data_IF_762185072109
#
_entry.id   IF_762185072109
#
_cell.length_a   1.000
_cell.length_b   1.000
_cell.length_c   1.000
_cell.angle_alpha   90.00
_cell.angle_beta   90.00
_cell.angle_gamma   90.00
#
_symmetry.space_group_name_H-M   'P 1'
#
loop_
_entity.id
_entity.type
_entity.pdbx_description
1 polymer ?
#
# COMPACT_ATOMS: atom_id res chain seq x y z
N UNK A 1 27.55 -5.30 -14.23
CA UNK A 1 26.34 -5.20 -12.99
C UNK A 1 24.87 -5.43 -13.37
N UNK A 2 24.36 -6.12 -12.97
CA UNK A 2 22.59 -5.58 -13.04
C UNK A 2 22.44 -4.25 -12.89
N UNK A 3 21.53 -3.62 -13.53
CA UNK A 3 21.13 -1.79 -13.29
C UNK A 3 20.00 -2.52 -12.61
N UNK A 4 19.52 -1.36 -11.83
CA UNK A 4 17.92 -1.72 -10.90
C UNK A 4 17.32 -0.58 -11.36
N UNK A 5 15.99 -1.17 -11.98
CA UNK A 5 14.90 -0.01 -12.56
C UNK A 5 14.36 0.69 -11.52
N UNK A 6 14.90 1.26 -10.64
CA UNK A 6 13.95 1.55 -9.54
C UNK A 6 12.75 1.61 -9.52
N UNK A 7 12.69 2.57 -10.91
CA UNK A 7 10.78 2.86 -11.32
C UNK A 7 9.91 1.67 -11.35
N UNK A 8 10.64 0.88 -12.41
CA UNK A 8 9.85 -0.53 -12.35
C UNK A 8 9.64 -0.86 -10.95
N UNK A 9 10.55 -0.97 -9.87
CA UNK A 9 10.36 -1.90 -9.12
C UNK A 9 9.45 -0.75 -7.68
N UNK A 10 9.54 -0.01 -7.87
CA UNK A 10 8.46 1.21 -7.25
C UNK A 10 6.63 0.56 -7.72
N UNK A 11 6.88 0.68 -9.12
CA UNK A 11 5.30 0.46 -9.65
C UNK A 11 4.64 -1.22 -9.58
N UNK A 12 5.84 -2.07 -8.89
CA UNK A 12 5.24 -3.34 -9.05
C UNK A 12 5.00 -3.34 -7.54
N UNK A 13 5.70 -2.72 -6.43
CA UNK A 13 5.34 -2.98 -5.18
C UNK A 13 4.35 -1.87 -4.98
N UNK A 14 4.00 -0.84 -5.29
CA UNK A 14 2.86 -0.06 -5.51
C UNK A 14 1.47 -0.96 -5.77
N UNK A 15 1.70 -1.77 -7.22
CA UNK A 15 0.24 -2.85 -7.36
C UNK A 15 0.25 -3.73 -6.43
N UNK A 16 1.25 -4.27 -5.57
CA UNK A 16 1.27 -5.07 -4.74
C UNK A 16 0.81 -4.58 -3.44
N UNK A 17 0.71 -3.51 -2.83
CA UNK A 17 0.20 -2.81 -2.13
C UNK A 17 -1.40 -2.88 -2.38
N UNK A 18 -1.63 -2.04 -3.38
CA UNK A 18 -3.62 -2.36 -4.30
C UNK A 18 -4.07 -3.58 -4.25
N UNK A 19 -2.89 -4.62 -4.43
CA UNK A 19 -3.82 -6.17 -4.74
C UNK A 19 -4.13 -6.36 -2.93
N UNK A 20 -3.12 -6.29 -1.94
CA UNK A 20 -3.90 -6.25 -0.53
C UNK A 20 -5.03 -5.42 -0.15
N UNK A 21 -4.52 -4.17 -0.37
CA UNK A 21 -6.18 -3.49 0.22
C UNK A 21 -7.42 -3.62 -0.42
N UNK A 22 -7.27 -4.20 -1.83
CA UNK A 22 -8.54 -4.73 -2.34
C UNK A 22 -9.26 -6.09 -2.02
N UNK A 23 -8.26 -6.45 -0.95
CA UNK A 23 -9.09 -8.08 -0.37
C UNK A 23 -9.56 -7.76 1.09
N UNK A 24 -9.73 -6.61 1.50
CA UNK A 24 -10.14 -5.87 2.47
C UNK A 24 -11.66 -5.44 1.85
N UNK A 25 -12.48 -5.79 2.90
CA UNK A 25 -13.85 -5.08 2.31
C UNK A 25 -13.91 -3.35 3.08
N UNK A 26 -15.20 -2.98 2.21
CA UNK A 26 -15.51 -1.83 2.53
C UNK A 26 -16.59 -1.48 3.60
N UNK A 27 -17.27 -1.48 5.18
CA UNK A 27 -17.72 -0.76 5.74
C UNK A 27 -18.87 0.34 5.14
N UNK A 28 -18.64 1.25 4.36
CA UNK A 28 -19.40 2.18 4.04
C UNK A 28 -20.01 1.60 2.89
N UNK A 29 -19.48 0.79 1.85
CA UNK A 29 -19.50 0.66 0.52
C UNK A 29 -19.98 -0.71 0.46
N UNK A 30 -21.45 -1.98 1.24
CA UNK A 30 -21.33 -3.23 0.56
C UNK A 30 -21.00 -3.18 -0.50
N UNK A 31 -20.17 -4.81 -0.83
CA UNK A 31 -20.15 -5.35 -1.72
C UNK A 31 -18.72 -4.59 -2.60
N UNK A 32 -18.06 -3.83 -1.90
CA UNK A 32 -16.89 -3.18 -3.10
C UNK A 32 -15.67 -3.26 -1.88
N UNK A 33 -14.78 -3.41 -2.26
CA UNK A 33 -13.07 -3.52 -1.56
C UNK A 33 -13.15 -2.08 -1.19
N UNK A 34 -12.35 -2.10 0.14
CA UNK A 34 -11.97 -0.55 0.74
C UNK A 34 -11.42 -0.15 0.09
N UNK A 35 -11.82 1.76 0.24
CA UNK A 35 -11.25 2.74 -0.82
C UNK A 35 -9.86 2.85 0.14
N UNK A 36 -9.08 3.74 -0.71
CA UNK A 36 -7.59 4.52 -0.03
C UNK A 36 -7.92 5.79 0.90
N UNK A 37 -9.27 6.48 1.35
CA UNK A 37 -9.36 6.83 2.21
C UNK A 37 -10.00 6.35 3.40
N UNK A 38 -10.92 5.05 2.90
CA UNK A 38 -11.19 4.62 4.24
C UNK A 38 -10.03 3.64 4.61
N UNK A 39 -8.69 3.34 4.18
CA UNK A 39 -8.03 2.50 4.65
C UNK A 39 -7.27 3.48 5.56
N UNK A 40 -7.14 4.67 5.05
CA UNK A 40 -5.93 5.27 6.06
C UNK A 40 -6.63 6.15 7.26
N UNK A 41 -8.68 5.70 7.18
CA UNK A 41 -9.20 6.25 7.85
C UNK A 41 -8.93 6.02 9.85
N UNK A 42 -8.17 4.44 9.36
CA UNK A 42 -7.92 3.52 10.15
C UNK A 42 -6.60 4.53 11.46
N UNK A 43 -5.87 5.14 10.68
CA UNK A 43 -4.30 5.85 11.35
C UNK A 43 -4.57 7.69 11.10
N UNK A 44 -4.13 7.95 11.84
CA UNK A 44 -3.54 9.37 11.58
C UNK A 44 -2.44 9.45 10.97
N UNK A 45 -1.52 8.20 10.75
CA UNK A 45 0.16 8.40 10.68
C UNK A 45 0.29 8.11 9.06
N UNK A 46 -0.80 8.24 8.31
CA UNK A 46 -0.62 7.77 6.77
C UNK A 46 -1.59 8.66 5.97
N UNK A 47 -1.39 9.34 5.05
CA UNK A 47 -2.37 10.21 4.47
C UNK A 47 -2.69 9.06 3.41
N UNK A 48 -4.22 9.88 2.74
CA UNK A 48 -4.49 9.11 1.38
C UNK A 48 -3.69 9.59 0.46
N UNK A 49 -3.28 10.50 0.21
CA UNK A 49 -2.44 11.25 -0.74
C UNK A 49 -0.88 10.49 -0.77
N UNK A 50 -0.41 10.08 0.29
CA UNK A 50 0.52 9.22 0.46
C UNK A 50 0.71 7.71 -0.17
N UNK A 51 -0.83 7.52 0.78
CA UNK A 51 -1.07 6.07 0.29
C UNK A 51 -1.23 5.56 -1.75
N UNK A 52 -1.92 6.88 -1.98
CA UNK A 52 -1.86 7.10 -3.03
C UNK A 52 -0.47 7.02 -4.28
N UNK A 53 0.23 8.37 -3.89
CA UNK A 53 1.45 7.99 -4.56
C UNK A 53 2.18 7.11 -4.16
N UNK A 54 2.30 6.17 -2.94
CA UNK A 54 2.84 4.54 -2.81
C UNK A 54 2.66 3.22 -3.89
N UNK A 55 0.83 3.64 -4.26
CA UNK A 55 -0.01 2.37 -4.99
C UNK A 55 0.64 2.96 -6.87
N UNK A 56 0.95 3.72 -6.98
CA UNK A 56 1.41 4.39 -8.16
C UNK A 56 2.43 4.19 -8.57
N UNK A 57 3.51 3.96 -7.11
CA UNK A 57 5.11 4.33 -7.51
C UNK A 57 5.76 5.48 -7.55
N UNK A 58 5.21 6.68 -7.18
CA UNK A 58 5.75 7.83 -7.67
C UNK A 58 6.37 7.97 -6.86
N UNK A 59 6.30 7.42 -5.34
CA UNK A 59 6.97 7.98 -4.09
C UNK A 59 8.41 7.05 -3.57
N UNK A 60 9.30 7.21 -2.71
CA UNK A 60 9.82 6.56 -2.40
C UNK A 60 9.06 6.28 -0.55
N UNK A 61 8.34 5.40 -0.47
CA UNK A 61 8.06 4.99 0.89
C UNK A 61 8.91 5.06 1.83
N UNK A 62 8.84 5.87 3.22
CA UNK A 62 9.81 5.96 4.39
C UNK A 62 9.67 4.19 5.07
N UNK A 63 10.25 3.95 5.58
CA UNK A 63 10.21 2.62 6.79
C UNK A 63 8.83 2.58 7.78
N UNK A 64 9.07 3.80 8.28
CA UNK A 64 7.61 4.15 8.97
C UNK A 64 6.07 3.95 8.52
N UNK A 65 6.10 4.57 7.21
CA UNK A 65 5.76 4.47 6.37
C UNK A 65 4.67 2.86 5.51
N UNK A 66 6.19 2.42 5.79
CA UNK A 66 5.92 0.73 5.58
C UNK A 66 5.21 -0.18 6.83
N UNK A 67 5.60 -0.20 7.76
CA UNK A 67 5.45 -0.64 9.01
C UNK A 67 3.85 -0.10 8.68
N UNK A 68 3.10 1.17 8.47
CA UNK A 68 1.88 1.44 9.15
C UNK A 68 1.04 0.91 8.25
N UNK A 69 1.53 0.69 7.20
CA UNK A 69 0.50 -0.27 6.06
C UNK A 69 0.55 -1.55 6.01
N UNK A 70 1.79 -2.47 6.94
CA UNK A 70 1.56 -3.60 7.34
C UNK A 70 0.11 -3.51 7.72
N UNK A 71 0.13 -3.02 9.66
CA UNK A 71 -0.62 -2.72 10.16
C UNK A 71 -2.33 -2.44 9.96
N UNK A 72 -2.24 -1.04 8.98
CA UNK A 72 -3.70 -0.93 8.09
C UNK A 72 -4.43 -2.21 7.36
N UNK A 73 -3.32 -2.96 6.75
CA UNK A 73 -3.49 -3.96 5.73
C UNK A 73 -3.74 -4.99 6.55
N UNK A 74 -3.69 -5.57 7.62
CA UNK A 74 -3.82 -6.49 8.30
C UNK A 74 -2.63 -7.91 7.59
N UNK A 75 -1.68 -7.31 7.45
CA UNK A 75 -0.59 -8.20 7.02
C UNK A 75 0.82 -8.21 7.73
N UNK A 76 1.52 -9.24 7.69
CA UNK A 76 2.57 -9.41 8.17
C UNK A 76 3.50 -8.27 7.08
N UNK A 77 4.94 -7.77 8.11
CA UNK A 77 6.10 -7.01 7.70
C UNK A 77 6.20 -8.10 6.05
N UNK A 78 6.59 -8.92 6.05
CA UNK A 78 7.11 -9.90 5.22
C UNK A 78 6.41 -10.32 3.75
N UNK A 79 5.18 -10.44 4.30
CA UNK A 79 3.84 -9.81 3.12
C UNK A 79 3.47 -8.94 2.18
N UNK A 80 4.27 -7.68 3.39
CA UNK A 80 3.63 -6.85 2.23
C UNK A 80 5.38 -6.31 1.35
N UNK A 81 6.33 -6.77 1.81
CA UNK A 81 7.45 -6.94 0.89
C UNK A 81 7.78 -7.94 -0.17
N UNK A 82 6.52 -9.14 0.11
CA UNK A 82 6.57 -9.84 -1.40
C UNK A 82 6.12 -9.77 -2.29
N UNK A 83 6.78 -8.54 -2.82
CA UNK A 83 6.12 -8.16 -4.09
C UNK A 83 6.68 -8.70 -5.32
N UNK A 84 7.74 -9.76 -5.70
CA UNK A 84 8.80 -9.98 -6.67
C UNK A 84 7.27 -10.88 -7.86
#
# INVERSE_FOLDING_TARGET
MKTIDFSLEKKKFGKHVRKLRRRLKSIDYPNRSISQQELTDKTSNLSKKTLGEIERGETNAQFESLLVLAQILEVSFSELMNYN
#
